data_IF_573446382940
#
_entry.id   IF_573446382940
#
_cell.length_a   1.000
_cell.length_b   1.000
_cell.length_c   1.000
_cell.angle_alpha   90.00
_cell.angle_beta   90.00
_cell.angle_gamma   90.00
#
_symmetry.space_group_name_H-M   'P 1'
#
loop_
_entity.id
_entity.type
_entity.pdbx_description
1 polymer ?
#
# COMPACT_ATOMS: atom_id res chain seq x y z
N UNK A 1 12.23 6.02 10.12
CA UNK A 1 11.27 5.03 9.05
C UNK A 1 11.09 4.06 10.78
N UNK A 2 9.68 3.19 10.12
CA UNK A 2 9.25 2.42 11.23
C UNK A 2 10.41 1.48 11.95
N UNK A 3 11.27 0.86 10.95
CA UNK A 3 12.23 0.29 11.33
C UNK A 3 13.07 0.78 12.65
N UNK A 4 13.16 2.34 12.42
CA UNK A 4 14.36 2.75 13.09
C UNK A 4 13.83 2.86 14.66
N UNK A 5 11.93 3.32 14.64
CA UNK A 5 11.81 3.57 15.42
C UNK A 5 11.38 1.83 16.68
N UNK A 6 11.09 0.75 15.59
CA UNK A 6 11.49 -0.25 16.52
C UNK A 6 12.34 -0.96 17.55
N UNK A 7 13.79 -0.29 16.59
CA UNK A 7 14.75 -0.34 17.28
C UNK A 7 15.45 0.47 18.55
N UNK A 8 14.63 1.79 18.11
CA UNK A 8 14.65 2.78 19.33
C UNK A 8 14.19 2.09 20.87
N UNK A 9 13.44 1.71 20.36
CA UNK A 9 11.92 1.57 21.49
C UNK A 9 12.66 0.36 22.37
N UNK A 10 13.58 -0.80 21.58
CA UNK A 10 14.04 -2.54 21.97
C UNK A 10 12.91 -3.17 21.53
N UNK A 11 11.57 -2.78 20.54
CA UNK A 11 10.16 -3.46 20.43
C UNK A 11 10.80 -4.65 19.98
N UNK A 12 9.77 -5.40 20.95
CA UNK A 12 9.40 -7.26 20.90
C UNK A 12 8.78 -7.81 20.57
N UNK A 13 8.68 -8.82 19.62
CA UNK A 13 7.48 -9.83 19.14
C UNK A 13 7.36 -9.42 17.42
N UNK A 14 5.78 -9.13 17.31
CA UNK A 14 5.46 -9.54 15.62
C UNK A 14 4.63 -8.13 15.50
N UNK A 15 5.63 -7.26 14.82
CA UNK A 15 4.60 -6.28 14.03
C UNK A 15 3.88 -6.27 12.72
N UNK A 16 3.16 -5.29 12.36
CA UNK A 16 2.69 -5.41 10.99
C UNK A 16 3.14 -4.07 10.38
N UNK A 17 4.39 -3.82 9.28
CA UNK A 17 4.88 -2.99 8.87
C UNK A 17 4.01 -2.33 7.16
N UNK A 18 2.70 -2.41 7.39
CA UNK A 18 1.98 -1.79 6.25
C UNK A 18 1.51 -0.22 6.20
N UNK A 19 0.91 -0.06 5.09
CA UNK A 19 0.59 1.42 4.69
C UNK A 19 -0.97 1.62 6.10
N UNK A 20 -1.55 2.85 6.10
CA UNK A 20 -2.12 3.20 6.65
C UNK A 20 -3.69 3.06 6.43
N UNK A 21 -3.08 2.75 4.90
CA UNK A 21 -5.09 1.94 4.24
C UNK A 21 -5.16 1.22 3.55
N UNK A 22 -5.80 0.50 3.28
CA UNK A 22 -5.87 -0.91 2.65
C UNK A 22 -7.16 -0.86 1.59
N UNK A 23 -6.45 -1.13 0.27
CA UNK A 23 -7.26 -0.75 -1.35
C UNK A 23 -7.29 -2.37 -2.13
N UNK A 24 -8.50 -2.58 -2.69
CA UNK A 24 -8.66 -3.74 -3.28
C UNK A 24 -7.60 -3.67 -4.98
N UNK A 25 -7.27 -4.63 -5.69
CA UNK A 25 -6.37 -4.05 -6.35
C UNK A 25 -7.37 -2.81 -7.80
N UNK A 26 -8.37 -3.27 -8.04
CA UNK A 26 -9.15 -2.55 -8.30
C UNK A 26 -8.62 -1.01 -7.76
N UNK A 27 -8.91 -0.66 -6.92
CA UNK A 27 -8.87 0.61 -6.29
C UNK A 27 -7.58 1.20 -6.48
N UNK A 28 -6.67 0.12 -5.94
CA UNK A 28 -5.18 0.50 -5.77
C UNK A 28 -5.05 1.08 -7.71
N UNK A 29 -5.26 0.33 -8.75
CA UNK A 29 -4.79 0.89 -9.84
C UNK A 29 -5.46 2.20 -10.63
N UNK A 30 -6.23 2.10 -10.13
CA UNK A 30 -7.16 3.70 -10.25
C UNK A 30 -6.36 4.55 -9.35
N UNK A 31 -6.48 4.43 -8.40
CA UNK A 31 -5.30 5.67 -7.59
C UNK A 31 -4.01 5.35 -7.85
N UNK A 32 -3.51 4.72 -8.66
CA UNK A 32 -2.11 4.90 -9.35
C UNK A 32 -2.85 5.73 -11.04
N UNK A 33 -3.50 5.23 -11.71
CA UNK A 33 -3.65 6.18 -12.78
C UNK A 33 -3.74 7.41 -12.60
N UNK A 34 -4.87 7.65 -11.59
CA UNK A 34 -5.07 9.05 -10.87
C UNK A 34 -4.00 9.73 -10.87
N UNK A 35 -3.14 9.49 -9.98
CA UNK A 35 -1.75 10.13 -9.40
C UNK A 35 -0.66 10.35 -10.35
N UNK A 36 -0.69 9.56 -11.67
CA UNK A 36 0.13 9.00 -12.71
C UNK A 36 -0.25 10.10 -13.76
N UNK A 37 -1.57 10.65 -14.25
CA UNK A 37 -2.66 11.22 -15.14
C UNK A 37 -2.26 9.82 -16.31
N UNK A 38 -2.72 9.07 -15.77
CA UNK A 38 -2.54 7.84 -16.65
C UNK A 38 -4.21 7.88 -17.47
N UNK A 39 -4.57 7.24 -18.70
CA UNK A 39 -5.94 6.69 -18.79
C UNK A 39 -6.61 5.76 -18.00
N UNK A 40 -7.61 6.04 -17.30
CA UNK A 40 -8.71 5.06 -16.12
C UNK A 40 -9.51 4.54 -16.75
N UNK A 41 -9.82 4.75 -18.39
CA UNK A 41 -10.37 3.95 -19.12
C UNK A 41 -10.36 2.30 -19.54
N UNK A 42 -8.83 2.68 -19.56
CA UNK A 42 -7.92 0.93 -19.55
C UNK A 42 -8.08 0.31 -18.16
N UNK A 43 -9.15 0.52 -17.30
CA UNK A 43 -8.95 -0.39 -15.87
C UNK A 43 -10.39 -0.37 -15.86
N UNK A 44 -10.37 -2.30 -16.27
CA UNK A 44 -11.96 -2.50 -15.82
C UNK A 44 -12.08 -3.07 -14.66
N UNK A 45 -13.03 -2.95 -14.13
CA UNK A 45 -13.40 -3.71 -13.11
C UNK A 45 -13.63 -5.60 -13.53
N UNK A 46 -13.54 -6.81 -12.12
CA UNK A 46 -13.79 -7.85 -12.41
C UNK A 46 -14.10 -8.90 -11.18
N UNK A 47 -14.16 -9.99 -11.52
CA UNK A 47 -14.86 -10.60 -10.17
C UNK A 47 -13.28 -11.55 -9.64
N UNK A 48 -13.32 -11.79 -8.47
CA UNK A 48 -12.35 -12.65 -7.92
C UNK A 48 -11.85 -13.94 -8.78
N UNK A 49 -13.32 -14.88 -9.04
CA UNK A 49 -13.13 -15.65 -9.64
C UNK A 49 -12.86 -16.05 -11.10
N UNK A 50 -13.45 -15.02 -11.63
CA UNK A 50 -12.74 -14.66 -12.65
C UNK A 50 -10.74 -14.47 -13.56
N UNK A 51 -10.60 -13.43 -11.98
CA UNK A 51 -9.44 -12.88 -11.91
C UNK A 51 -8.03 -13.82 -11.58
N UNK A 52 -8.78 -14.69 -10.91
CA UNK A 52 -7.86 -16.15 -10.23
C UNK A 52 -8.13 -17.71 -10.49
N UNK A 53 -9.05 -17.33 -12.01
CA UNK A 53 -9.51 -18.63 -12.70
C UNK A 53 -8.45 -19.15 -13.22
N UNK A 54 -7.75 -20.39 -13.17
CA UNK A 54 -6.62 -21.22 -13.12
C UNK A 54 -5.31 -20.59 -12.07
N UNK A 55 -5.49 -20.20 -11.27
CA UNK A 55 -4.35 -19.60 -10.11
C UNK A 55 -4.33 -20.08 -8.76
N UNK A 56 -3.28 -20.08 -8.18
CA UNK A 56 -3.23 -20.54 -6.90
C UNK A 56 -4.21 -20.20 -6.55
N UNK A 57 -4.46 -20.49 -4.95
CA UNK A 57 -6.00 -19.59 -4.30
C UNK A 57 -5.29 -18.72 -3.33
N UNK A 58 -5.74 -17.23 -3.61
CA UNK A 58 -5.63 -16.43 -2.33
C UNK A 58 -6.21 -16.57 -1.69
N UNK A 59 -5.70 -15.95 -0.18
CA UNK A 59 -7.05 -15.68 0.40
C UNK A 59 -7.90 -14.64 0.50
N UNK A 60 -9.09 -14.28 0.87
CA UNK A 60 -10.19 -13.27 0.21
C UNK A 60 -9.54 -11.70 0.48
N UNK A 61 -9.30 -11.97 2.03
CA UNK A 61 -8.38 -10.49 2.40
C UNK A 61 -7.50 -10.52 3.17
N UNK A 62 -6.38 -9.60 3.12
CA UNK A 62 -5.03 -9.74 3.22
C UNK A 62 -4.97 -8.56 4.52
N UNK A 63 -5.54 -8.05 4.46
CA UNK A 63 -5.74 -6.67 5.73
C UNK A 63 -4.92 -6.63 6.54
N UNK A 64 -3.90 -5.89 7.06
CA UNK A 64 -3.10 -6.41 7.87
C UNK A 64 -3.21 -4.61 8.56
N UNK A 65 -3.70 -4.79 10.42
CA UNK A 65 -3.74 -3.42 11.55
C UNK A 65 -2.14 -3.25 11.62
N UNK A 66 -1.94 -2.10 11.50
CA UNK A 66 -0.61 -1.45 12.09
C UNK A 66 -0.89 -1.08 13.43
N UNK A 67 -1.92 -1.11 14.50
CA UNK A 67 -1.96 -0.55 15.62
C UNK A 67 -0.89 -0.28 16.66
N UNK A 68 -0.49 -1.22 16.44
CA UNK A 68 0.92 -1.76 17.60
C UNK A 68 2.40 -0.51 17.26
N UNK A 69 1.93 -0.34 15.82
CA UNK A 69 3.37 1.00 15.59
C UNK A 69 2.56 2.14 15.88
N UNK A 70 1.24 2.44 16.14
CA UNK A 70 0.90 3.79 16.78
C UNK A 70 1.15 3.92 17.81
N UNK A 71 1.03 2.66 18.56
CA UNK A 71 1.50 2.92 19.76
C UNK A 71 2.86 3.21 20.21
N UNK A 72 3.74 3.40 19.65
CA UNK A 72 5.08 3.52 19.62
C UNK A 72 5.44 4.98 18.58
N UNK A 73 4.16 5.59 18.68
CA UNK A 73 4.58 7.03 17.91
C UNK A 73 4.85 7.07 16.49
N UNK A 74 4.81 5.43 15.75
CA UNK A 74 4.98 5.45 14.21
C UNK A 74 3.30 5.80 13.36
N UNK A 75 3.00 6.39 12.45
CA UNK A 75 2.42 6.81 11.92
C UNK A 75 2.98 6.14 10.07
N UNK A 76 2.29 5.41 9.68
CA UNK A 76 2.39 5.09 8.49
C UNK A 76 1.65 5.81 7.43
N UNK A 77 2.25 6.12 5.92
CA UNK A 77 1.55 6.70 5.61
C UNK A 77 0.34 5.92 4.66
N UNK A 78 -0.38 6.54 3.81
CA UNK A 78 -1.65 5.95 3.52
C UNK A 78 -1.15 5.84 1.97
N UNK A 79 -1.68 4.52 0.85
CA UNK A 79 -1.24 4.19 -0.06
C UNK A 79 -0.88 5.65 -0.73
N UNK A 80 -1.66 6.35 -1.22
CA UNK A 80 -2.18 7.65 -1.71
C UNK A 80 -1.14 8.16 -1.69
N UNK A 81 -0.68 8.69 -0.10
CA UNK A 81 0.59 9.47 -0.19
C UNK A 81 1.85 9.18 -0.52
N UNK A 82 2.04 7.41 -0.32
CA UNK A 82 2.84 6.89 -1.00
C UNK A 82 3.55 7.16 -1.96
N UNK A 83 2.14 7.12 -3.15
CA UNK A 83 1.97 7.21 -4.66
C UNK A 83 2.51 8.54 -4.92
N UNK A 84 2.39 9.76 -4.02
CA UNK A 84 2.37 11.27 -4.19
C UNK A 84 4.16 11.00 -3.71
N UNK A 85 4.73 10.51 -3.10
CA UNK A 85 6.19 10.48 -2.51
C UNK A 85 6.62 9.72 -4.02
N UNK A 86 6.68 8.79 -4.33
CA UNK A 86 7.39 8.58 -5.64
C UNK A 86 7.02 8.96 -7.10
N UNK A 87 6.08 9.73 -6.93
CA UNK A 87 5.98 10.97 -8.01
C UNK A 87 7.15 11.79 -8.11
N UNK A 88 6.57 12.57 -7.03
CA UNK A 88 8.01 13.49 -6.57
C UNK A 88 9.22 12.79 -6.67
N UNK A 89 9.75 11.80 -6.10
CA UNK A 89 11.32 11.20 -6.24
C UNK A 89 11.67 11.10 -7.35
N UNK A 90 10.63 10.44 -8.43
CA UNK A 90 10.54 10.16 -9.71
C UNK A 90 11.56 11.65 -10.91
N UNK A 91 10.50 12.58 -10.36
CA UNK A 91 10.65 14.70 -10.89
C UNK A 91 12.01 14.47 -10.79
N UNK A 92 12.18 14.34 -9.41
CA UNK A 92 13.91 14.75 -8.71
C UNK A 92 14.58 14.53 -9.51
N UNK A 93 14.89 13.06 -9.58
CA UNK A 93 15.84 12.35 -10.46
C UNK A 93 16.09 12.02 -12.00
N UNK A 94 14.98 12.60 -12.26
CA UNK A 94 15.09 13.21 -14.11
C UNK A 94 15.53 14.99 -14.64
N UNK A 95 15.59 15.67 -13.56
CA UNK A 95 15.86 16.96 -13.37
C UNK A 95 17.66 17.23 -12.71
#
# INVERSE_FOLDING_TARGET
NALDALIKNNARGIYHVVGGSSHTPFEAARLIAKTFCLDESLISSTTREVYFANRAPRPFSLVLKNDKLKKIGVKMSTFEEGLKRIKRQLITHNS
#
